data_IF_639627394461
#
_entry.id   IF_639627394461
#
_cell.length_a   1.000
_cell.length_b   1.000
_cell.length_c   1.000
_cell.angle_alpha   90.00
_cell.angle_beta   90.00
_cell.angle_gamma   90.00
#
_symmetry.space_group_name_H-M   'P 1'
#
loop_
_entity.id
_entity.type
_entity.pdbx_description
1 polymer ?
#
# COMPACT_ATOMS: atom_id res chain seq x y z
N UNK A 1 -23.16 -0.31 2.89
CA UNK A 1 -21.91 0.38 3.61
C UNK A 1 -20.55 -0.63 3.65
N UNK A 2 -19.71 -1.27 2.86
CA UNK A 2 -18.66 -1.73 2.74
C UNK A 2 -17.87 -1.50 4.03
N UNK A 3 -17.46 -2.79 4.83
CA UNK A 3 -16.81 -2.60 5.92
C UNK A 3 -15.39 -2.75 5.64
N UNK A 4 -14.80 -1.15 6.03
CA UNK A 4 -13.49 -0.92 6.01
C UNK A 4 -13.00 -1.66 7.38
N UNK A 5 -12.03 -2.98 6.52
CA UNK A 5 -11.09 -3.56 7.75
C UNK A 5 -9.65 -2.74 7.54
N UNK A 6 -9.47 -2.92 8.77
CA UNK A 6 -8.02 -2.24 9.52
C UNK A 6 -7.33 -3.49 9.59
N UNK A 7 -6.19 -3.93 9.12
CA UNK A 7 -4.94 -4.49 9.75
C UNK A 7 -3.60 -3.90 9.78
N UNK A 8 -2.85 -4.66 10.28
CA UNK A 8 -1.36 -3.86 10.64
C UNK A 8 -0.45 -4.71 10.19
N UNK A 9 0.46 -4.17 9.87
CA UNK A 9 1.41 -4.42 8.71
C UNK A 9 3.03 -4.05 9.03
N UNK A 10 3.78 -5.05 9.17
CA UNK A 10 5.04 -4.84 9.37
C UNK A 10 5.80 -4.26 8.81
N UNK A 11 6.48 -2.96 9.10
CA UNK A 11 7.07 -2.52 7.47
C UNK A 11 8.49 -2.54 7.62
N UNK A 12 9.15 -3.99 8.13
CA UNK A 12 10.32 -4.76 8.14
C UNK A 12 10.14 -6.03 7.44
N UNK A 13 9.41 -6.68 8.01
CA UNK A 13 8.94 -8.38 7.00
C UNK A 13 7.74 -8.54 6.70
N UNK A 14 6.89 -7.89 6.59
CA UNK A 14 5.38 -7.72 6.19
C UNK A 14 4.89 -8.24 6.62
N UNK A 15 4.89 -8.91 7.85
CA UNK A 15 3.97 -9.56 8.80
C UNK A 15 2.56 -8.77 8.95
N UNK A 16 1.44 -9.20 8.32
CA UNK A 16 0.02 -9.23 8.98
C UNK A 16 -0.62 -9.08 10.12
N UNK A 17 -1.12 -8.53 10.86
CA UNK A 17 -1.81 -9.08 11.84
C UNK A 17 -3.26 -8.14 12.14
N UNK A 18 -4.07 -8.84 12.72
CA UNK A 18 -5.45 -7.75 12.95
C UNK A 18 -5.65 -6.90 14.35
N UNK A 19 -4.30 -6.88 14.89
CA UNK A 19 -4.41 -6.13 16.10
C UNK A 19 -3.11 -5.74 16.72
N UNK A 20 -2.37 -4.44 17.43
CA UNK A 20 -1.54 -3.93 17.31
C UNK A 20 -0.96 -5.14 18.57
N UNK A 21 0.26 -5.77 18.17
CA UNK A 21 1.12 -6.77 18.95
C UNK A 21 2.06 -6.22 19.54
N UNK A 22 2.77 -4.32 19.26
CA UNK A 22 4.01 -3.94 19.80
C UNK A 22 5.41 -4.70 19.32
N UNK A 23 5.68 -5.65 19.41
CA UNK A 23 6.67 -6.58 18.86
C UNK A 23 6.08 -7.39 18.16
N UNK A 24 6.76 -7.42 16.41
CA UNK A 24 6.69 -8.97 15.74
C UNK A 24 7.23 -9.83 15.78
N UNK A 25 5.79 -10.49 15.68
CA UNK A 25 6.11 -12.32 15.98
C UNK A 25 7.25 -13.28 14.75
N UNK A 26 7.34 -12.29 13.10
CA UNK A 26 8.36 -13.05 12.26
C UNK A 26 9.56 -12.50 12.73
N UNK A 27 9.78 -11.11 13.19
CA UNK A 27 10.85 -10.18 12.78
C UNK A 27 11.66 -10.32 14.21
N UNK A 28 10.95 -10.27 15.43
CA UNK A 28 11.14 -9.64 16.40
C UNK A 28 11.22 -8.27 17.22
N UNK A 29 11.09 -7.26 15.82
CA UNK A 29 11.32 -5.96 15.76
C UNK A 29 10.50 -5.57 16.97
N UNK A 30 10.59 -4.06 17.42
CA UNK A 30 9.14 -3.14 18.15
C UNK A 30 8.90 -2.25 17.34
N UNK A 31 7.32 -2.00 17.27
CA UNK A 31 7.46 -0.08 17.02
C UNK A 31 7.19 -0.18 15.32
N UNK A 32 7.10 -1.68 14.83
CA UNK A 32 7.38 -1.57 13.26
C UNK A 32 6.09 -1.95 12.58
N UNK A 33 4.94 -2.46 13.45
CA UNK A 33 3.50 -2.12 12.61
C UNK A 33 2.93 -1.00 12.56
N UNK A 34 2.31 -1.06 11.46
CA UNK A 34 1.81 -0.04 10.84
C UNK A 34 0.10 0.02 10.77
N UNK A 35 -0.74 0.27 10.50
CA UNK A 35 -2.16 0.43 10.57
C UNK A 35 -2.33 0.94 9.11
N UNK A 36 -2.93 -0.10 8.04
CA UNK A 36 -3.09 0.30 6.82
C UNK A 36 -4.41 -0.53 6.83
N UNK A 37 -5.68 0.66 6.28
CA UNK A 37 -6.93 0.38 5.59
C UNK A 37 -6.91 -0.84 4.46
N UNK A 38 -7.73 -1.70 5.03
CA UNK A 38 -7.59 -2.57 3.53
C UNK A 38 -9.04 -1.93 3.31
N UNK A 39 -8.99 -1.52 1.94
CA UNK A 39 -10.46 -1.32 1.50
C UNK A 39 -10.27 -3.09 0.68
N UNK A 40 -11.49 -3.48 0.69
CA UNK A 40 -11.43 -5.19 -0.37
C UNK A 40 -11.67 -3.99 -1.67
N UNK A 41 -10.60 -4.01 -2.85
CA UNK A 41 -10.96 -3.80 -3.82
C UNK A 41 -11.78 -4.50 -4.31
N UNK A 42 -12.86 -5.00 -4.18
CA UNK A 42 -14.09 -5.28 -5.89
C UNK A 42 -13.48 -5.05 -6.70
N UNK A 43 -12.48 -6.12 -7.35
CA UNK A 43 -12.18 -6.27 -8.45
C UNK A 43 -12.38 -4.81 -8.98
N UNK A 44 -11.63 -3.61 -9.39
CA UNK A 44 -11.93 -2.73 -10.22
C UNK A 44 -11.73 -3.36 -11.18
N UNK A 45 -12.92 -3.31 -11.99
CA UNK A 45 -13.55 -3.95 -13.39
C UNK A 45 -12.72 -3.49 -14.20
N UNK A 46 -11.55 -4.15 -14.38
CA UNK A 46 -10.35 -3.74 -15.04
C UNK A 46 -10.79 -2.47 -15.97
N UNK A 47 -10.50 -1.38 -14.92
CA UNK A 47 -10.99 -0.24 -16.45
C UNK A 47 -9.81 0.44 -16.30
N UNK A 48 -9.09 -0.05 -16.99
CA UNK A 48 -7.42 -0.30 -17.41
C UNK A 48 -7.66 1.52 -18.33
N UNK A 49 -7.16 2.29 -17.40
CA UNK A 49 -6.62 3.48 -17.87
C UNK A 49 -5.75 3.34 -19.10
N UNK A 50 -6.46 3.80 -20.40
CA UNK A 50 -5.96 3.38 -21.34
C UNK A 50 -4.64 4.70 -21.21
N UNK A 51 -3.72 4.70 -21.26
CA UNK A 51 -2.62 5.46 -20.91
C UNK A 51 -2.17 5.56 -22.94
N UNK A 52 -2.57 6.39 -23.78
CA UNK A 52 -2.01 6.41 -24.86
C UNK A 52 -1.06 7.34 -25.01
N UNK A 53 -0.14 7.59 -23.93
CA UNK A 53 0.91 8.08 -23.74
C UNK A 53 2.21 7.24 -24.19
N UNK A 54 2.71 8.13 -24.61
CA UNK A 54 4.60 7.43 -24.64
C UNK A 54 4.88 7.65 -23.75
N UNK A 55 5.75 6.49 -22.93
CA UNK A 55 6.72 7.05 -21.84
C UNK A 55 7.57 7.27 -22.01
N UNK A 56 7.72 8.94 -21.59
CA UNK A 56 8.97 9.98 -21.57
C UNK A 56 9.97 9.53 -20.59
N UNK A 57 11.01 10.04 -21.25
CA UNK A 57 12.21 9.68 -20.44
C UNK A 57 12.43 10.83 -19.33
N UNK A 58 12.88 11.08 -18.08
CA UNK A 58 12.77 12.08 -17.05
C UNK A 58 13.40 12.91 -17.47
N UNK A 59 14.52 13.11 -18.31
CA UNK A 59 15.02 14.09 -18.82
C UNK A 59 14.49 15.17 -19.79
N UNK A 60 12.98 14.62 -20.15
CA UNK A 60 12.14 15.04 -21.41
C UNK A 60 10.88 16.35 -20.34
N UNK A 61 11.08 16.02 -18.73
CA UNK A 61 10.11 17.19 -17.93
C UNK A 61 11.00 18.58 -17.98
N UNK A 62 10.86 19.33 -18.84
CA UNK A 62 10.89 20.67 -18.26
C UNK A 62 10.28 21.56 -17.22
N UNK A 63 11.08 21.88 -16.34
CA UNK A 63 10.25 22.66 -15.18
C UNK A 63 9.72 24.04 -15.80
N UNK A 64 8.72 24.34 -16.17
CA UNK A 64 8.44 25.41 -16.70
C UNK A 64 7.76 26.27 -15.09
N UNK A 65 8.47 27.58 -14.92
CA UNK A 65 8.72 28.29 -13.49
C UNK A 65 7.25 28.70 -13.69
#
# INVERSE_FOLDING_TARGET
>A
MKKIKTMFFCQNCGQQSTKWLGRCPSCGEWNRFVEEEIRDAEAASSGGVRFDGVPQSLEAITADE
#
